data_IF_890623139934
#
_entry.id   IF_890623139934
#
_cell.length_a   1.000
_cell.length_b   1.000
_cell.length_c   1.000
_cell.angle_alpha   90.00
_cell.angle_beta   90.00
_cell.angle_gamma   90.00
#
_symmetry.space_group_name_H-M   'P 1'
#
loop_
_entity.id
_entity.type
_entity.pdbx_description
1 polymer ?
#
# COMPACT_ATOMS: atom_id res chain seq x y z
N UNK A 1 -22.60 16.87 0.10
CA UNK A 1 -22.77 15.56 0.01
C UNK A 1 -23.34 14.38 -0.42
N UNK A 2 -24.54 14.96 -1.45
CA UNK A 2 -25.67 14.38 -2.31
C UNK A 2 -24.78 13.38 -3.25
N UNK A 3 -23.64 13.75 -4.16
CA UNK A 3 -22.59 13.49 -5.22
C UNK A 3 -21.67 11.80 -4.26
N UNK A 4 -21.76 12.05 -3.40
CA UNK A 4 -20.95 11.08 -2.72
C UNK A 4 -22.06 9.90 -2.21
N UNK A 5 -23.53 10.07 -1.83
CA UNK A 5 -24.16 9.31 -1.39
C UNK A 5 -24.78 8.23 -2.97
N UNK A 6 -24.49 8.68 -4.11
CA UNK A 6 -24.97 7.89 -5.53
C UNK A 6 -23.81 7.26 -5.77
N UNK A 7 -22.22 7.15 -4.88
CA UNK A 7 -21.41 5.74 -5.24
C UNK A 7 -21.59 5.03 -4.72
N UNK A 8 -22.12 4.89 -3.28
CA UNK A 8 -21.81 4.04 -1.93
C UNK A 8 -22.47 2.71 -2.29
N UNK A 9 -24.08 2.93 -3.23
CA UNK A 9 -24.61 2.02 -3.36
C UNK A 9 -24.47 0.86 -4.39
N UNK A 10 -23.75 0.87 -5.47
CA UNK A 10 -22.89 0.22 -6.56
C UNK A 10 -22.38 -0.66 -6.20
N UNK A 11 -22.00 -1.27 -4.53
CA UNK A 11 -21.23 -1.92 -3.83
C UNK A 11 -22.13 -3.55 -3.34
N UNK A 12 -23.46 -2.84 -3.30
CA UNK A 12 -24.46 -4.16 -3.03
C UNK A 12 -25.54 -3.88 -3.88
N UNK A 13 -26.19 -4.95 -4.44
CA UNK A 13 -27.62 -5.21 -5.01
C UNK A 13 -28.83 -4.68 -3.88
N UNK A 14 -29.67 -4.03 -4.65
CA UNK A 14 -30.55 -3.78 -3.18
C UNK A 14 -31.40 -5.06 -2.84
N UNK A 15 -31.48 -5.81 -4.06
CA UNK A 15 -31.83 -7.29 -3.42
C UNK A 15 -31.10 -7.64 -2.32
N UNK A 16 -29.85 -8.14 -2.36
CA UNK A 16 -28.80 -8.38 -0.92
C UNK A 16 -28.96 -7.77 0.10
N UNK A 17 -29.36 -6.16 0.09
CA UNK A 17 -30.05 -5.46 1.26
C UNK A 17 -31.11 -5.69 1.92
N UNK A 18 -32.20 -6.26 0.85
CA UNK A 18 -33.43 -6.53 1.36
C UNK A 18 -33.51 -8.08 2.08
N UNK A 19 -32.53 -8.78 1.60
CA UNK A 19 -32.75 -9.81 2.31
C UNK A 19 -32.35 -10.37 3.66
N UNK A 20 -31.01 -8.99 3.62
CA UNK A 20 -30.68 -8.85 5.25
C UNK A 20 -30.86 -8.63 6.10
N UNK A 21 -31.90 -7.10 5.55
CA UNK A 21 -32.58 -6.13 6.42
C UNK A 21 -34.14 -6.98 6.72
N UNK A 22 -34.21 -8.23 5.98
CA UNK A 22 -36.13 -7.77 6.06
C UNK A 22 -36.91 -7.24 5.60
N UNK A 23 -36.32 -6.39 4.73
CA UNK A 23 -37.62 -5.47 4.23
C UNK A 23 -37.75 -5.22 2.64
N UNK A 24 -38.44 -5.51 2.07
CA UNK A 24 -38.87 -6.04 0.42
C UNK A 24 -38.45 -4.73 -0.11
N UNK A 25 -37.85 -4.99 -1.05
CA UNK A 25 -36.66 -4.33 -2.03
C UNK A 25 -37.14 -2.85 -2.68
N UNK A 26 -38.88 -2.66 -2.70
CA UNK A 26 -39.53 -1.09 -2.80
C UNK A 26 -38.99 -0.05 -1.63
N UNK A 27 -39.28 -0.65 -0.21
CA UNK A 27 -38.66 0.29 0.94
C UNK A 27 -37.12 0.60 0.71
N UNK A 28 -36.46 -0.48 0.39
CA UNK A 28 -34.92 -0.60 0.14
C UNK A 28 -34.51 1.02 -0.92
N UNK A 29 -35.11 0.89 -1.90
CA UNK A 29 -35.26 1.71 -2.62
C UNK A 29 -35.43 2.80 -2.76
N UNK A 30 -36.60 3.27 -1.61
CA UNK A 30 -36.98 4.40 -1.88
C UNK A 30 -36.10 5.14 -0.31
N UNK A 31 -35.92 4.43 0.93
CA UNK A 31 -34.47 4.47 1.93
C UNK A 31 -33.24 4.78 0.73
N UNK A 32 -32.75 3.80 -0.17
CA UNK A 32 -31.68 4.53 -0.69
C UNK A 32 -31.56 5.55 -1.52
N UNK A 33 -33.01 6.12 -2.13
CA UNK A 33 -33.19 7.04 -3.35
C UNK A 33 -33.71 8.11 -2.28
N UNK A 34 -33.41 8.80 -0.85
CA UNK A 34 -34.20 9.11 0.10
C UNK A 34 -35.41 9.95 -0.22
N UNK A 35 -36.03 8.78 -0.57
CA UNK A 35 -37.72 9.06 -1.13
C UNK A 35 -38.60 8.96 0.31
N UNK A 36 -39.95 9.82 0.34
CA UNK A 36 -40.84 10.46 1.57
C UNK A 36 -41.47 8.55 1.83
N UNK A 37 -42.44 8.32 3.31
CA UNK A 37 -43.23 7.01 3.08
C UNK A 37 -42.24 6.13 4.23
N UNK A 38 -41.01 6.32 4.24
CA UNK A 38 -40.37 5.18 5.56
C UNK A 38 -39.90 5.83 6.89
N UNK A 39 -40.78 5.20 7.57
CA UNK A 39 -40.34 5.51 9.26
C UNK A 39 -38.78 5.64 9.24
N UNK A 40 -38.62 6.51 10.25
CA UNK A 40 -36.80 6.47 11.03
C UNK A 40 -36.47 4.98 11.14
N UNK A 41 -36.91 4.64 12.33
CA UNK A 41 -36.64 3.12 12.90
C UNK A 41 -35.99 2.29 11.64
N UNK A 42 -37.05 2.07 10.25
CA UNK A 42 -36.76 1.43 9.24
C UNK A 42 -35.63 1.79 8.50
N UNK A 43 -35.84 3.50 8.06
CA UNK A 43 -34.88 3.40 7.29
C UNK A 43 -33.26 3.61 8.09
N UNK A 44 -33.20 3.69 9.48
CA UNK A 44 -32.02 3.44 10.14
C UNK A 44 -31.50 1.91 9.93
N UNK A 45 -32.48 0.80 9.90
CA UNK A 45 -32.09 -0.41 10.05
C UNK A 45 -31.77 -0.88 8.82
N UNK A 46 -32.24 -0.39 7.41
CA UNK A 46 -31.79 -0.26 6.12
C UNK A 46 -30.47 -0.10 6.13
N UNK A 47 -29.78 1.34 6.72
CA UNK A 47 -28.64 2.36 6.35
C UNK A 47 -27.63 1.13 7.12
N UNK A 48 -27.98 0.81 8.53
CA UNK A 48 -26.88 -0.10 9.48
C UNK A 48 -26.54 -1.69 8.48
N UNK A 49 -27.53 -1.84 8.15
CA UNK A 49 -27.39 -3.33 6.68
C UNK A 49 -26.85 -2.67 6.39
N UNK A 50 -26.71 -1.67 5.20
CA UNK A 50 -26.15 -1.31 4.36
C UNK A 50 -24.59 -1.43 4.58
N UNK A 51 -24.01 -0.57 5.44
CA UNK A 51 -23.05 -0.18 6.31
C UNK A 51 -22.51 -1.86 6.61
N UNK A 52 -22.93 -2.27 7.17
CA UNK A 52 -21.88 -3.84 7.76
C UNK A 52 -22.57 -4.71 6.14
N UNK A 53 -22.89 -4.54 5.39
CA UNK A 53 -22.43 -5.24 3.95
C UNK A 53 -21.51 -4.53 2.97
N UNK A 54 -21.43 -3.48 3.21
CA UNK A 54 -20.02 -2.53 2.68
C UNK A 54 -19.15 -3.11 3.65
N UNK A 55 -19.24 -3.24 4.52
CA UNK A 55 -17.91 -3.37 5.94
C UNK A 55 -17.45 -4.83 5.26
N UNK A 56 -18.36 -5.65 5.43
CA UNK A 56 -17.99 -7.19 4.98
C UNK A 56 -17.05 -7.13 3.92
N UNK A 57 -17.66 -6.58 2.63
CA UNK A 57 -17.34 -6.63 1.25
C UNK A 57 -15.90 -5.94 1.39
N UNK A 58 -15.63 -4.55 1.97
CA UNK A 58 -14.06 -4.04 2.53
C UNK A 58 -13.24 -5.06 3.20
N UNK A 59 -13.71 -6.17 4.24
CA UNK A 59 -12.84 -6.69 4.93
C UNK A 59 -12.61 -7.85 3.66
N UNK A 60 -13.46 -8.84 2.49
CA UNK A 60 -12.89 -9.34 1.78
C UNK A 60 -12.46 -8.87 0.45
N UNK A 61 -12.22 -7.44 0.48
CA UNK A 61 -11.92 -7.06 -0.63
C UNK A 61 -10.16 -5.87 -0.19
N UNK A 62 -9.62 -6.64 0.87
CA UNK A 62 -8.58 -6.05 1.63
C UNK A 62 -7.31 -6.31 0.24
N UNK A 63 -6.58 -5.07 -0.70
CA UNK A 63 -5.73 -5.92 -1.51
C UNK A 63 -4.51 -6.35 -0.75
N UNK A 64 -3.64 -7.39 -0.73
CA UNK A 64 -2.17 -7.52 -0.23
C UNK A 64 -1.51 -7.06 -0.68
N UNK A 65 -0.35 -6.42 0.47
CA UNK A 65 0.89 -5.26 -0.03
C UNK A 65 1.66 -6.09 0.70
N UNK A 66 2.73 -6.68 0.14
CA UNK A 66 4.16 -7.37 0.47
C UNK A 66 4.67 -6.06 0.90
N UNK A 67 5.66 -6.13 1.94
CA UNK A 67 6.37 -4.85 2.56
C UNK A 67 7.53 -5.47 2.42
N UNK A 68 8.71 -5.78 1.66
CA UNK A 68 9.86 -6.40 1.13
C UNK A 68 11.43 -5.49 2.00
N UNK A 69 12.01 -5.15 3.54
CA UNK A 69 13.29 -4.35 3.51
C UNK A 69 14.11 -5.31 3.90
N UNK A 70 15.07 -4.77 3.52
CA UNK A 70 16.52 -5.20 3.88
C UNK A 70 17.07 -3.94 4.26
N UNK A 71 17.31 -3.85 5.95
CA UNK A 71 17.80 -2.64 6.21
C UNK A 71 18.10 -3.16 7.77
N UNK A 72 18.58 -2.09 8.46
CA UNK A 72 19.14 -1.97 10.02
C UNK A 72 17.92 -2.31 11.00
N UNK A 73 17.64 -2.48 11.95
CA UNK A 73 16.72 -2.80 12.69
C UNK A 73 16.13 -1.53 13.48
N UNK A 74 16.25 -0.83 13.28
CA UNK A 74 15.67 0.73 13.65
C UNK A 74 14.44 1.13 12.38
N UNK A 75 15.70 1.29 11.18
CA UNK A 75 14.82 1.32 10.21
C UNK A 75 13.20 0.74 9.97
N UNK A 76 13.70 -0.83 10.29
CA UNK A 76 12.37 -1.85 9.88
C UNK A 76 11.38 -1.19 10.48
N UNK A 77 11.98 -1.23 12.21
CA UNK A 77 10.68 -1.08 13.14
C UNK A 77 9.93 0.34 12.61
N UNK A 78 10.55 1.79 12.27
CA UNK A 78 10.27 2.53 12.45
C UNK A 78 9.21 2.45 10.31
N UNK A 79 9.56 2.31 10.07
CA UNK A 79 8.96 1.82 9.01
C UNK A 79 8.09 0.73 9.06
N UNK A 80 7.56 -0.19 9.74
CA UNK A 80 6.40 -1.04 10.27
C UNK A 80 5.53 -0.47 11.08
N UNK A 81 5.76 0.43 12.26
CA UNK A 81 5.21 1.37 12.92
C UNK A 81 4.33 2.98 11.95
N UNK A 82 5.03 3.14 11.06
CA UNK A 82 4.40 4.15 9.98
C UNK A 82 3.52 3.49 8.93
N UNK A 83 3.75 2.73 8.38
CA UNK A 83 2.92 2.09 7.69
C UNK A 83 1.58 1.43 8.38
N UNK A 84 2.01 0.87 9.52
CA UNK A 84 0.42 0.48 10.46
C UNK A 84 -0.48 2.00 10.31
N UNK A 85 0.11 2.71 10.92
CA UNK A 85 -0.38 4.06 11.24
C UNK A 85 -1.06 4.58 10.47
N UNK A 86 -0.61 4.58 8.94
CA UNK A 86 -0.98 5.23 7.86
C UNK A 86 -2.12 4.44 7.43
N UNK A 87 -2.53 2.95 7.45
CA UNK A 87 -2.82 1.91 7.01
C UNK A 87 -4.08 2.37 8.12
N UNK A 88 -4.12 2.25 9.43
CA UNK A 88 -5.27 2.84 10.45
C UNK A 88 -5.54 4.31 10.19
N UNK A 89 -5.27 4.97 9.88
CA UNK A 89 -5.89 6.54 9.26
C UNK A 89 -6.60 6.06 7.88
N UNK A 90 -6.02 4.91 7.27
CA UNK A 90 -6.84 4.69 5.80
C UNK A 90 -8.48 3.75 5.95
N UNK A 91 -8.45 3.63 7.33
CA UNK A 91 -9.65 2.69 7.78
C UNK A 91 -9.46 1.26 7.40
N UNK A 92 -7.85 0.91 7.64
CA UNK A 92 -7.20 -0.54 7.02
C UNK A 92 -7.64 -1.43 5.85
N UNK A 93 -7.44 -0.19 5.00
CA UNK A 93 -8.15 -0.86 3.59
C UNK A 93 -6.78 -2.14 2.81
N UNK A 94 -5.37 -2.14 3.86
CA UNK A 94 -4.64 -3.00 2.69
C UNK A 94 -4.36 -3.87 3.96
N UNK A 95 -3.81 -5.31 3.95
CA UNK A 95 -3.28 -6.51 4.52
C UNK A 95 -1.89 -6.44 4.20
N UNK A 96 -0.90 -5.85 5.29
CA UNK A 96 0.47 -5.54 5.05
C UNK A 96 1.01 -7.04 5.54
N UNK A 97 1.64 -7.62 4.08
CA UNK A 97 2.39 -8.68 4.45
C UNK A 97 3.75 -8.40 4.36
N UNK A 98 4.66 -8.39 5.94
CA UNK A 98 5.87 -8.02 6.27
C UNK A 98 7.04 -8.80 6.20
N UNK A 99 7.85 -8.64 5.57
CA UNK A 99 9.14 -9.28 5.20
C UNK A 99 10.35 -8.34 5.75
N UNK A 100 11.05 -7.75 6.83
CA UNK A 100 12.34 -7.79 7.31
C UNK A 100 13.35 -8.52 7.06
N UNK A 101 14.26 -8.34 6.92
CA UNK A 101 15.61 -9.05 7.11
C UNK A 101 16.86 -8.10 7.26
N UNK A 102 17.35 -8.38 8.41
CA UNK A 102 18.39 -7.32 8.91
C UNK A 102 19.29 -7.16 7.62
N UNK A 103 20.19 -6.19 7.78
CA UNK A 103 21.10 -6.05 6.61
C UNK A 103 22.55 -6.64 6.68
N UNK A 104 23.10 -7.34 7.38
CA UNK A 104 23.80 -8.10 7.76
C UNK A 104 23.32 -9.91 7.70
N UNK A 105 21.79 -10.26 7.37
CA UNK A 105 21.73 -11.06 7.28
C UNK A 105 20.74 -11.39 5.90
N UNK A 106 21.15 -10.66 4.90
CA UNK A 106 21.27 -10.23 3.27
C UNK A 106 20.94 -11.66 2.88
N UNK A 107 20.35 -12.26 2.63
CA UNK A 107 21.03 -13.58 1.06
C UNK A 107 20.15 -12.98 -0.10
N UNK A 108 20.86 -13.35 -1.35
CA UNK A 108 19.66 -12.60 -2.93
C UNK A 108 19.07 -13.42 -2.77
N UNK A 109 19.12 -14.95 -2.44
CA UNK A 109 18.30 -16.31 -3.07
C UNK A 109 16.74 -15.98 -2.08
N UNK A 110 16.79 -15.73 -0.86
CA UNK A 110 16.15 -15.38 0.25
C UNK A 110 15.41 -14.57 0.02
N UNK A 111 15.82 -12.82 -0.15
CA UNK A 111 14.73 -12.04 -0.37
C UNK A 111 14.09 -12.67 -1.81
N UNK A 112 14.80 -13.51 -3.07
CA UNK A 112 14.04 -13.88 -4.36
C UNK A 112 12.60 -14.55 -3.99
N UNK A 113 12.71 -15.58 -3.05
CA UNK A 113 11.61 -16.79 -2.52
C UNK A 113 10.79 -15.80 -2.43
N UNK A 114 10.74 -14.47 -1.13
CA UNK A 114 9.89 -13.62 -0.85
C UNK A 114 9.08 -12.92 -1.96
N UNK A 115 9.87 -12.33 -3.46
CA UNK A 115 8.98 -11.81 -4.05
C UNK A 115 8.40 -13.26 -4.90
N UNK A 116 8.78 -14.40 -5.16
CA UNK A 116 8.37 -15.67 -6.20
C UNK A 116 6.83 -15.86 -6.02
N UNK A 117 6.74 -15.48 -4.25
CA UNK A 117 5.31 -16.07 -4.36
C UNK A 117 4.32 -14.93 -4.86
N UNK A 118 4.15 -14.94 -5.75
CA UNK A 118 3.34 -13.69 -6.28
C UNK A 118 1.76 -13.97 -6.32
N UNK A 119 1.18 -15.05 -6.27
CA UNK A 119 -0.35 -15.29 -5.59
C UNK A 119 -0.58 -14.59 -4.20
N UNK A 120 0.40 -14.29 -3.54
CA UNK A 120 0.04 -13.82 -2.06
C UNK A 120 -0.48 -12.65 -2.04
N UNK A 121 0.11 -11.35 -3.02
CA UNK A 121 -0.01 -10.32 -3.00
C UNK A 121 -0.26 -9.84 -4.42
N UNK A 122 -0.70 -8.51 -3.73
CA UNK A 122 -1.20 -7.58 -5.31
C UNK A 122 -0.92 -6.77 -5.44
N UNK A 123 0.59 -5.88 -4.56
CA UNK A 123 1.53 -5.10 -4.94
C UNK A 123 2.78 -5.31 -3.96
N UNK A 124 4.10 -4.75 -4.25
CA UNK A 124 4.69 -4.73 -3.27
C UNK A 124 5.74 -3.23 -3.18
N UNK A 125 6.07 -3.38 -1.74
CA UNK A 125 6.89 -1.96 -1.50
C UNK A 125 8.24 -2.75 -0.88
N UNK A 126 9.08 -2.27 -1.28
CA UNK A 126 10.72 -2.56 -1.79
C UNK A 126 11.71 -1.66 -1.08
N UNK A 127 12.26 -2.21 -0.11
CA UNK A 127 13.63 -1.33 0.30
C UNK A 127 15.09 -2.67 -0.06
N UNK A 128 15.82 -2.56 -0.67
CA UNK A 128 16.80 -3.60 -1.01
C UNK A 128 18.05 -2.34 -1.79
N UNK A 129 18.85 -3.41 -1.92
CA UNK A 129 19.71 -3.33 -2.69
C UNK A 129 19.47 -3.55 -3.93
N UNK A 130 20.37 -3.01 -5.52
CA UNK A 130 19.82 -3.02 -6.54
C UNK A 130 21.04 -4.30 -7.03
N UNK A 131 20.75 -5.55 -6.97
CA UNK A 131 21.03 -6.63 -7.30
C UNK A 131 20.42 -7.55 -8.73
N UNK A 132 21.10 -7.54 -9.76
CA UNK A 132 20.56 -7.99 -10.89
C UNK A 132 19.40 -9.32 -10.55
N UNK A 133 19.87 -10.16 -9.94
CA UNK A 133 18.07 -11.28 -9.85
C UNK A 133 17.20 -10.43 -8.76
N UNK A 134 17.29 -9.58 -8.24
CA UNK A 134 16.26 -8.97 -7.67
C UNK A 134 15.56 -8.02 -8.88
N UNK A 135 15.86 -7.14 -9.06
CA UNK A 135 15.30 -6.45 -10.62
C UNK A 135 14.99 -7.47 -11.48
N UNK A 136 15.58 -8.79 -11.84
CA UNK A 136 14.43 -9.45 -12.54
C UNK A 136 13.15 -9.92 -12.26
N UNK A 137 12.89 -10.34 -10.70
CA UNK A 137 11.90 -10.98 -10.32
C UNK A 137 11.35 -9.64 -10.28
N UNK A 138 11.39 -8.41 -9.88
CA UNK A 138 10.86 -6.88 -10.30
C UNK A 138 9.99 -6.69 -11.23
N UNK A 139 11.28 -7.29 -12.47
CA UNK A 139 10.33 -7.11 -13.88
C UNK A 139 9.39 -8.02 -13.99
N UNK A 140 9.25 -9.16 -13.54
CA UNK A 140 8.27 -10.31 -13.58
C UNK A 140 7.20 -9.86 -13.09
N UNK A 141 7.25 -9.18 -11.71
CA UNK A 141 6.09 -9.15 -11.11
C UNK A 141 4.99 -7.76 -11.53
N UNK A 142 5.94 -6.61 -12.36
CA UNK A 142 5.77 -5.64 -13.07
C UNK A 142 4.87 -6.57 -14.32
N UNK A 143 5.30 -7.25 -15.02
CA UNK A 143 4.57 -7.77 -16.32
C UNK A 143 3.38 -8.43 -16.04
N UNK A 144 3.40 -9.25 -14.68
CA UNK A 144 1.59 -9.49 -14.26
C UNK A 144 0.97 -8.39 -13.59
N UNK A 145 1.61 -6.73 -14.04
CA UNK A 145 0.35 -5.95 -13.67
C UNK A 145 0.51 -5.19 -12.30
N UNK A 146 1.49 -6.17 -11.59
CA UNK A 146 0.98 -5.55 -9.86
C UNK A 146 2.11 -4.38 -9.70
N UNK A 147 2.02 -3.80 -9.50
CA UNK A 147 2.84 -2.42 -9.06
C UNK A 147 4.18 -3.16 -8.05
N UNK A 148 5.11 -1.94 -8.23
CA UNK A 148 5.89 -2.36 -7.50
C UNK A 148 6.71 -0.64 -7.20
N UNK A 149 6.77 -0.79 -5.73
CA UNK A 149 7.65 0.83 -4.90
C UNK A 149 8.92 0.66 -4.81
N UNK A 150 9.65 1.34 -5.08
CA UNK A 150 11.58 1.18 -4.65
C UNK A 150 11.15 2.03 -3.45
N UNK A 151 11.82 1.74 -2.05
CA UNK A 151 11.71 2.80 -1.43
C UNK A 151 12.55 2.92 -0.54
N UNK A 152 13.39 4.83 -0.32
CA UNK A 152 14.57 4.87 0.41
C UNK A 152 15.64 4.67 -0.92
N UNK A 153 15.64 3.58 -1.12
CA UNK A 153 16.78 3.21 -2.38
C UNK A 153 15.85 3.10 -3.79
N UNK A 154 16.82 3.69 -4.61
CA UNK A 154 16.14 3.50 -5.51
C UNK A 154 16.68 2.11 -6.46
N UNK A 155 15.59 1.71 -7.56
CA UNK A 155 16.14 0.09 -8.28
C UNK A 155 15.45 0.45 -9.44
N UNK A 156 16.80 1.73 -10.32
CA UNK A 156 16.48 1.60 -11.72
C UNK A 156 16.27 1.02 -12.89
N UNK A 157 16.84 0.00 -12.56
CA UNK A 157 17.27 -1.24 -13.87
C UNK A 157 15.99 -2.34 -13.47
N UNK A 158 15.21 -2.31 -12.42
CA UNK A 158 13.58 -3.19 -12.28
C UNK A 158 12.57 -3.32 -12.91
N UNK A 159 12.57 -1.94 -13.93
CA UNK A 159 11.16 -1.65 -14.29
C UNK A 159 10.09 -1.19 -13.03
N UNK A 160 10.24 -1.09 -12.01
CA UNK A 160 9.70 -0.29 -10.83
C UNK A 160 8.86 0.49 -11.34
N UNK A 161 7.33 0.45 -10.86
CA UNK A 161 6.46 1.47 -10.99
C UNK A 161 7.12 2.58 -10.94
N UNK A 162 7.42 2.88 -9.62
CA UNK A 162 7.34 4.45 -9.01
C UNK A 162 8.84 4.08 -7.88
N UNK A 163 9.84 5.02 -7.58
CA UNK A 163 10.73 5.30 -6.44
C UNK A 163 10.11 6.83 -5.73
N UNK A 164 9.93 6.45 -4.37
CA UNK A 164 10.07 7.13 -3.14
C UNK A 164 11.01 7.10 -2.29
N UNK A 165 11.69 8.44 -2.16
CA UNK A 165 13.03 8.37 -1.83
C UNK A 165 13.95 9.94 -1.66
N UNK A 166 15.43 10.02 -1.68
CA UNK A 166 16.21 11.16 -2.18
C UNK A 166 16.40 10.94 -3.22
N UNK A 167 16.83 11.99 -3.46
CA UNK A 167 17.71 12.24 -5.02
C UNK A 167 18.86 12.17 -4.62
N UNK A 168 19.65 10.84 -4.97
CA UNK A 168 20.76 10.48 -4.44
C UNK A 168 21.83 11.34 -5.06
N UNK A 169 21.57 11.73 -6.45
CA UNK A 169 23.03 12.45 -7.10
C UNK A 169 22.94 13.83 -6.36
N UNK A 170 21.89 14.36 -6.27
CA UNK A 170 21.42 16.17 -5.63
C UNK A 170 21.91 15.63 -3.84
N UNK A 171 22.02 14.63 -3.52
CA UNK A 171 22.59 14.65 -2.12
C UNK A 171 24.06 14.66 -2.14
N UNK A 172 24.54 13.19 -3.19
CA UNK A 172 26.19 13.17 -3.23
C UNK A 172 26.81 14.71 -3.92
N UNK A 173 26.10 15.21 -4.84
CA UNK A 173 26.90 17.01 -5.28
C UNK A 173 26.61 17.66 -4.05
N UNK A 174 25.79 17.73 -3.71
CA UNK A 174 25.59 18.92 -1.82
C UNK A 174 26.47 18.32 -0.93
N UNK A 175 26.94 17.01 -0.68
CA UNK A 175 28.09 16.49 -0.16
C UNK A 175 29.34 16.83 -0.50
N UNK A 176 29.55 16.81 -2.18
CA UNK A 176 30.67 17.21 -2.36
C UNK A 176 31.05 18.26 -2.46
N UNK A 177 29.85 19.42 -2.61
CA UNK A 177 30.21 20.94 -2.39
C UNK A 177 30.47 21.06 -1.05
N UNK A 178 29.81 20.73 -0.13
CA UNK A 178 30.16 20.92 1.34
C UNK A 178 31.56 20.45 2.02
N UNK A 179 32.15 19.18 1.10
CA UNK A 179 33.60 19.12 1.11
C UNK A 179 34.69 19.64 0.26
N UNK A 180 34.17 20.00 -0.50
CA UNK A 180 34.99 20.57 -1.27
C UNK A 180 35.08 22.15 -0.58
N UNK A 181 34.35 22.56 -0.37
CA UNK A 181 34.40 24.02 0.40
C UNK A 181 35.54 24.34 1.64
N UNK A 182 35.42 22.98 2.39
CA UNK A 182 36.12 22.68 4.30
C UNK A 182 37.51 22.40 3.61
N UNK A 183 37.62 21.43 2.81
CA UNK A 183 39.38 21.44 2.08
C UNK A 183 39.68 21.94 1.38
N UNK A 184 39.06 23.17 0.48
CA UNK A 184 39.35 23.62 -0.15
C UNK A 184 40.75 23.46 -1.28
N UNK A 185 41.59 24.02 -1.46
CA UNK A 185 42.88 23.37 -2.78
C UNK A 185 43.80 23.07 -1.70
N UNK A 186 43.54 22.06 -0.75
CA UNK A 186 44.63 21.26 0.00
C UNK A 186 44.00 19.85 -0.98
N UNK A 187 45.36 19.10 -1.10
CA UNK A 187 44.80 17.65 -1.64
C UNK A 187 44.93 17.11 -0.41
N UNK A 188 44.17 15.88 -0.16
CA UNK A 188 43.32 14.69 0.63
C UNK A 188 42.74 13.66 -0.04
N UNK A 189 42.50 12.67 0.60
CA UNK A 189 41.31 11.37 0.12
C UNK A 189 40.44 11.43 0.93
N UNK A 190 39.38 11.19 0.42
CA UNK A 190 37.84 11.04 0.94
C UNK A 190 37.50 9.67 1.26
N UNK A 191 37.43 9.06 2.29
CA UNK A 191 36.98 7.57 2.36
C UNK A 191 35.34 7.71 2.95
N UNK A 192 34.76 6.68 2.06
CA UNK A 192 33.21 6.25 1.85
C UNK A 192 33.04 5.00 2.20
#
# INVERSE_FOLDING_TARGET
YYKIMVSYWKSASIKRISEESGYGTATVDRVLNNRPGVSKRTKDKILTTLNNLQNVNRKNNKKNILVCSQSGPSYNKTLEETLERVNSKNHNKFNLIKKFIAAKDFKPDHFIKILNDTSKFDAVIIVSQEEQNINNEIIKITNEGKPVVALTTDLPNSNRTCYIGSNQSNAGSTAAHIIGKHVGNKSGSILM
#
